data_IF_648151621712
#
_entry.id   IF_648151621712
#
_cell.length_a   1.000
_cell.length_b   1.000
_cell.length_c   1.000
_cell.angle_alpha   90.00
_cell.angle_beta   90.00
_cell.angle_gamma   90.00
#
_symmetry.space_group_name_H-M   'P 1'
#
loop_
_entity.id
_entity.type
_entity.pdbx_description
1 polymer ?
#
# COMPACT_ATOMS: atom_id res chain seq x y z
N UNK A 1 13.01 10.29 -38.95
CA UNK A 1 13.40 10.27 -37.75
C UNK A 1 12.38 10.53 -36.50
N UNK A 2 11.54 9.64 -36.35
CA UNK A 2 10.28 9.88 -35.60
C UNK A 2 10.51 10.89 -34.23
N UNK A 3 10.30 11.79 -33.99
CA UNK A 3 10.35 12.60 -33.04
C UNK A 3 9.96 11.55 -31.64
N UNK A 4 11.31 11.06 -30.57
CA UNK A 4 10.57 10.31 -29.51
C UNK A 4 10.60 11.58 -28.55
N UNK A 5 9.19 11.57 -28.21
CA UNK A 5 9.09 12.60 -27.23
C UNK A 5 10.42 13.19 -25.99
N UNK A 6 10.72 14.18 -25.62
CA UNK A 6 11.77 14.22 -25.27
C UNK A 6 11.43 13.93 -24.03
N UNK A 7 10.30 13.79 -23.50
CA UNK A 7 9.53 13.29 -22.01
C UNK A 7 9.89 12.18 -21.94
N UNK A 8 10.05 11.11 -22.43
CA UNK A 8 10.76 9.82 -22.66
C UNK A 8 11.95 9.58 -22.04
N UNK A 9 13.26 10.75 -22.23
CA UNK A 9 14.32 11.16 -21.68
C UNK A 9 14.58 11.70 -20.37
N UNK A 10 13.67 11.71 -19.25
CA UNK A 10 13.45 12.71 -18.39
C UNK A 10 13.27 11.49 -17.14
N UNK A 11 13.86 10.24 -17.16
CA UNK A 11 13.65 9.67 -15.92
C UNK A 11 14.24 10.04 -15.15
N UNK A 12 14.08 9.26 -13.72
CA UNK A 12 14.58 9.42 -12.35
C UNK A 12 15.57 9.12 -12.20
N UNK A 13 16.56 10.29 -11.77
CA UNK A 13 17.61 10.55 -11.35
C UNK A 13 18.52 9.04 -11.25
N UNK A 14 19.80 8.43 -11.12
CA UNK A 14 20.41 7.48 -10.93
C UNK A 14 20.63 7.83 -9.05
N UNK A 15 20.71 8.92 -8.86
CA UNK A 15 21.07 8.86 -7.62
C UNK A 15 20.07 8.49 -6.54
N UNK A 16 19.05 9.57 -6.91
CA UNK A 16 17.57 8.78 -6.75
C UNK A 16 16.80 7.68 -6.44
N UNK A 17 17.23 6.73 -7.05
CA UNK A 17 17.25 5.64 -7.69
C UNK A 17 17.97 4.74 -6.50
N UNK A 18 19.45 5.15 -6.26
CA UNK A 18 20.29 4.49 -5.53
C UNK A 18 20.30 4.67 -4.06
N UNK A 19 19.32 5.79 -4.08
CA UNK A 19 18.82 6.08 -2.48
C UNK A 19 18.03 5.51 -1.96
N UNK A 20 17.28 5.21 -3.26
CA UNK A 20 15.68 3.93 -2.37
C UNK A 20 16.06 2.85 -2.82
N UNK A 21 16.53 2.92 -3.23
CA UNK A 21 16.97 0.72 -3.82
C UNK A 21 16.89 -0.13 -2.58
N UNK A 22 16.97 0.35 -1.03
CA UNK A 22 16.67 -0.49 -0.30
C UNK A 22 15.11 -0.99 0.23
N UNK A 23 14.30 0.26 0.00
CA UNK A 23 12.91 0.59 0.25
C UNK A 23 12.16 0.18 -0.95
N UNK A 24 12.29 0.17 -2.12
CA UNK A 24 11.70 -0.17 -3.74
C UNK A 24 12.27 -1.10 -4.37
N UNK A 25 13.75 -1.19 -4.65
CA UNK A 25 14.41 -2.09 -5.03
C UNK A 25 14.07 -1.83 -6.80
N UNK A 26 13.90 -2.59 -7.51
CA UNK A 26 13.24 -2.51 -8.54
C UNK A 26 11.72 -2.69 -9.11
N UNK A 27 10.98 -1.92 -7.96
CA UNK A 27 9.17 -2.17 -8.01
C UNK A 27 8.63 -0.99 -8.94
N UNK A 28 7.65 -0.87 -9.31
CA UNK A 28 6.69 -0.20 -9.86
C UNK A 28 6.74 1.16 -9.89
N UNK A 29 7.01 2.02 -8.17
CA UNK A 29 7.63 2.78 -8.22
C UNK A 29 9.01 3.83 -8.85
N UNK A 30 9.68 2.70 -8.87
CA UNK A 30 11.23 3.09 -9.53
C UNK A 30 11.36 3.02 -11.28
N UNK A 31 10.61 1.59 -11.36
CA UNK A 31 11.37 1.62 -12.84
C UNK A 31 10.36 2.39 -13.99
N UNK A 32 10.92 2.45 -15.20
CA UNK A 32 10.64 2.67 -16.15
C UNK A 32 10.64 2.60 -17.20
N UNK A 33 10.43 2.96 -18.21
CA UNK A 33 10.13 2.62 -19.64
C UNK A 33 9.32 1.72 -19.95
N UNK A 34 9.81 0.37 -20.83
CA UNK A 34 9.39 -0.56 -20.70
C UNK A 34 9.54 -2.10 -20.10
N UNK A 35 10.37 -1.52 -18.95
CA UNK A 35 10.26 -2.61 -17.57
C UNK A 35 8.86 -2.08 -16.67
N UNK A 36 8.85 -1.14 -16.98
CA UNK A 36 7.37 -0.45 -16.17
C UNK A 36 6.22 -1.01 -16.68
N UNK A 37 5.98 -1.19 -17.96
CA UNK A 37 4.83 -1.34 -18.64
C UNK A 37 4.91 -2.96 -18.58
N UNK A 38 5.79 -3.70 -18.38
CA UNK A 38 5.77 -5.02 -18.31
C UNK A 38 5.27 -4.96 -16.69
N UNK A 39 5.98 -4.56 -15.68
CA UNK A 39 5.42 -4.61 -14.43
C UNK A 39 4.04 -4.16 -13.98
N UNK A 40 3.95 -3.22 -14.37
CA UNK A 40 2.13 -2.68 -14.73
C UNK A 40 1.39 -3.55 -15.07
N UNK A 41 1.58 -4.38 -16.27
CA UNK A 41 0.84 -5.42 -17.22
C UNK A 41 0.50 -6.59 -16.42
N UNK A 42 1.48 -6.90 -15.69
CA UNK A 42 1.53 -8.10 -14.74
C UNK A 42 1.07 -7.87 -13.71
N UNK A 43 0.90 -6.69 -13.12
CA UNK A 43 0.17 -6.24 -11.48
C UNK A 43 -0.93 -5.98 -11.98
N UNK A 44 -1.40 -5.26 -12.82
CA UNK A 44 -3.22 -4.77 -12.95
C UNK A 44 -4.13 -5.89 -12.94
N UNK A 45 -3.97 -7.08 -13.48
CA UNK A 45 -5.06 -7.85 -13.46
C UNK A 45 -5.56 -8.34 -12.02
N UNK A 46 -4.37 -8.00 -11.03
CA UNK A 46 -4.50 -7.79 -9.73
C UNK A 46 -5.91 -7.34 -8.99
N UNK A 47 -5.95 -6.17 -9.53
CA UNK A 47 -6.65 -4.79 -9.48
C UNK A 47 -8.87 -5.26 -10.60
N UNK A 48 -8.74 -6.35 -10.63
CA UNK A 48 -9.90 -6.34 -11.76
C UNK A 48 -11.13 -6.21 -10.69
N UNK A 49 -12.82 -6.11 -11.22
CA UNK A 49 -13.71 -5.98 -10.67
C UNK A 49 -14.06 -6.83 -9.26
N UNK A 50 -13.76 -8.45 -10.13
CA UNK A 50 -14.06 -9.57 -9.17
C UNK A 50 -13.33 -9.55 -7.54
N UNK A 51 -11.86 -9.57 -7.70
CA UNK A 51 -10.77 -9.14 -7.14
C UNK A 51 -11.18 -7.62 -6.23
N UNK A 52 -11.39 -7.01 -6.43
CA UNK A 52 -11.81 -5.77 -5.71
C UNK A 52 -13.18 -5.92 -4.89
N UNK A 53 -13.89 -6.20 -5.64
CA UNK A 53 -15.37 -6.67 -4.51
C UNK A 53 -14.89 -7.27 -3.08
N UNK A 54 -13.46 -8.51 -3.43
CA UNK A 54 -13.39 -9.49 -2.68
C UNK A 54 -12.54 -8.46 -1.44
N UNK A 55 -11.62 -7.56 -2.20
CA UNK A 55 -11.02 -6.89 -1.26
C UNK A 55 -12.05 -5.85 -0.55
N UNK A 56 -12.82 -5.19 -0.68
CA UNK A 56 -13.72 -4.37 -0.15
C UNK A 56 -14.33 -4.72 1.12
N UNK A 57 -15.03 -5.95 1.20
CA UNK A 57 -15.62 -6.90 1.97
C UNK A 57 -14.70 -6.88 2.68
N UNK A 58 -13.60 -7.04 3.03
CA UNK A 58 -12.29 -7.18 3.98
C UNK A 58 -12.19 -5.92 4.55
N UNK A 59 -11.79 -4.70 3.53
CA UNK A 59 -11.84 -3.08 4.18
C UNK A 59 -13.12 -2.70 5.12
N UNK A 60 -14.05 -3.05 4.78
CA UNK A 60 -15.17 -3.08 5.74
C UNK A 60 -15.22 -3.83 7.13
N UNK A 61 -14.84 -5.11 6.91
CA UNK A 61 -14.75 -6.14 8.15
C UNK A 61 -13.60 -5.44 8.88
N UNK A 62 -12.39 -4.73 8.65
CA UNK A 62 -11.57 -4.83 9.13
C UNK A 62 -12.00 -3.17 9.79
N UNK A 63 -12.39 -2.14 8.84
CA UNK A 63 -13.61 -0.79 9.71
C UNK A 63 -14.31 -0.83 10.80
N UNK A 64 -15.33 -2.02 10.47
CA UNK A 64 -16.32 -2.17 11.32
C UNK A 64 -15.53 -2.73 12.49
N UNK A 65 -14.35 -3.55 12.89
CA UNK A 65 -13.60 -3.74 13.70
C UNK A 65 -12.75 -2.73 14.74
N UNK A 66 -12.51 -1.60 13.95
CA UNK A 66 -11.84 -0.65 14.15
C UNK A 66 -13.37 0.04 15.03
N UNK A 67 -14.38 0.37 14.44
CA UNK A 67 -15.28 1.38 15.00
C UNK A 67 -15.92 0.43 16.28
N UNK A 68 -15.87 -0.66 16.31
CA UNK A 68 -16.49 -1.73 17.48
C UNK A 68 -15.25 -0.89 18.55
N UNK A 69 -14.11 -1.37 18.30
CA UNK A 69 -13.25 -1.12 19.42
C UNK A 69 -13.20 0.62 20.24
N UNK A 70 -13.38 1.35 18.98
CA UNK A 70 -13.75 2.38 19.52
C UNK A 70 -15.13 3.44 20.39
N UNK A 71 -16.33 2.42 20.15
CA UNK A 71 -17.21 2.30 20.78
C UNK A 71 -17.18 1.95 22.28
N UNK A 72 -16.37 0.69 22.69
CA UNK A 72 -16.01 0.17 23.80
C UNK A 72 -15.35 1.06 24.23
N UNK A 73 -14.26 1.71 23.76
CA UNK A 73 -13.33 2.68 24.74
C UNK A 73 -14.52 4.09 24.75
N UNK A 74 -14.91 4.50 23.95
CA UNK A 74 -15.70 5.27 24.35
C UNK A 74 -17.20 4.88 26.04
N UNK A 75 -17.84 4.20 25.21
CA UNK A 75 -18.53 3.44 26.47
C UNK A 75 -17.42 3.26 28.35
N UNK A 76 -16.09 2.86 27.81
CA UNK A 76 -15.39 2.60 28.81
C UNK A 76 -14.78 3.99 29.85
N UNK A 77 -15.61 5.35 29.43
CA UNK A 77 -15.05 6.10 29.56
C UNK A 77 -14.11 6.67 29.25
N UNK A 78 -13.21 6.59 27.87
CA UNK A 78 -12.26 7.12 27.61
C UNK A 78 -13.15 8.19 26.32
N UNK A 79 -12.92 9.42 26.44
CA UNK A 79 -13.59 10.02 25.16
C UNK A 79 -13.10 10.33 24.20
N UNK A 80 -11.77 10.26 24.13
CA UNK A 80 -10.66 10.62 23.71
C UNK A 80 -10.26 9.97 22.14
N UNK A 81 -10.10 10.09 21.27
CA UNK A 81 -9.52 8.48 20.44
C UNK A 81 -8.32 9.25 19.50
N UNK A 82 -6.66 8.97 19.16
CA UNK A 82 -6.51 9.49 18.41
C UNK A 82 -6.99 8.78 17.51
N UNK A 83 -7.08 9.85 16.51
CA UNK A 83 -7.84 9.03 14.86
C UNK A 83 -6.70 8.50 13.98
N UNK A 84 -5.52 9.65 13.91
CA UNK A 84 -4.54 9.11 12.65
C UNK A 84 -4.07 8.01 13.53
N UNK A 85 -3.60 7.50 14.30
CA UNK A 85 -2.74 6.32 15.17
C UNK A 85 -3.55 5.14 14.75
N UNK A 86 -4.73 5.36 14.73
CA UNK A 86 -5.92 3.71 14.73
C UNK A 86 -6.12 3.63 13.40
N UNK A 87 -6.28 4.81 12.59
CA UNK A 87 -6.19 4.74 10.83
C UNK A 87 -5.12 4.14 10.12
N UNK A 88 -3.89 4.37 10.81
CA UNK A 88 -2.77 4.29 10.29
C UNK A 88 -2.91 2.81 10.19
N UNK A 89 -3.32 2.06 11.51
CA UNK A 89 -2.67 0.75 12.69
C UNK A 89 -4.38 -0.12 11.40
N UNK A 90 -5.64 0.60 11.14
CA UNK A 90 -6.71 -0.16 10.50
C UNK A 90 -6.24 -0.21 8.30
N UNK A 91 -5.34 0.64 8.47
CA UNK A 91 -4.82 0.56 7.17
C UNK A 91 -3.90 -0.37 6.85
N UNK A 92 -3.14 -0.28 7.82
CA UNK A 92 -2.04 -1.46 7.79
C UNK A 92 -2.15 -2.92 7.80
N UNK A 93 -3.61 -2.86 8.69
CA UNK A 93 -4.27 -3.86 8.45
C UNK A 93 -4.90 -4.79 7.35
N UNK A 94 -5.30 -3.70 6.50
CA UNK A 94 -6.22 -3.80 5.37
C UNK A 94 -5.51 -4.34 4.65
N UNK A 95 -4.37 -3.71 3.84
CA UNK A 95 -3.30 -3.81 2.91
C UNK A 95 -2.66 -5.37 3.21
N UNK A 96 -2.38 -5.49 4.59
CA UNK A 96 -1.71 -7.04 5.45
C UNK A 96 -2.68 -8.45 4.76
N UNK A 97 -4.40 -8.03 5.14
CA UNK A 97 -5.30 -8.99 4.55
C UNK A 97 -5.39 -8.70 3.05
N UNK A 98 -5.38 -7.91 2.37
CA UNK A 98 -6.36 -7.95 1.14
C UNK A 98 -5.16 -8.23 0.18
N UNK A 99 -4.10 -7.71 0.33
CA UNK A 99 -2.99 -7.93 -0.79
C UNK A 99 -1.97 -8.85 -0.38
N UNK A 100 -1.77 -9.24 0.89
CA UNK A 100 -0.52 -9.96 1.28
C UNK A 100 -1.33 -11.57 1.83
N UNK A 101 -2.70 -11.38 2.19
CA UNK A 101 -3.96 -12.52 2.81
C UNK A 101 -2.71 -13.49 4.04
N UNK A 102 -2.32 -11.86 5.04
CA UNK A 102 -1.47 -12.43 6.10
C UNK A 102 -2.01 -11.53 7.46
N UNK A 103 -2.01 -12.46 8.92
CA UNK A 103 -2.23 -11.84 9.40
C UNK A 103 -1.55 -10.68 9.67
N UNK A 104 -2.69 -9.69 10.87
CA UNK A 104 -2.10 -8.31 11.23
C UNK A 104 -0.75 -8.68 12.03
N UNK A 105 -0.44 -9.04 13.18
CA UNK A 105 0.69 -9.45 13.46
C UNK A 105 2.10 -9.48 12.60
N UNK A 106 2.01 -10.35 11.53
CA UNK A 106 3.31 -10.02 10.54
C UNK A 106 3.03 -9.09 9.76
N UNK A 107 2.07 -8.58 9.86
CA UNK A 107 1.81 -7.01 8.54
C UNK A 107 2.65 -5.63 9.67
N UNK A 108 2.15 -5.69 10.85
CA UNK A 108 2.73 -5.07 11.87
C UNK A 108 4.18 -4.86 11.92
N UNK A 109 5.14 -6.03 12.00
CA UNK A 109 6.41 -5.58 11.88
C UNK A 109 7.22 -5.69 10.71
N UNK A 110 6.45 -5.74 9.90
CA UNK A 110 6.88 -5.17 8.04
C UNK A 110 6.51 -3.73 8.41
N UNK A 111 5.08 -2.94 9.23
CA UNK A 111 5.23 -1.60 8.80
C UNK A 111 6.03 -0.87 9.80
N UNK A 112 6.27 -1.43 10.94
CA UNK A 112 7.36 -0.88 12.10
C UNK A 112 9.29 -0.63 11.13
N UNK A 113 9.23 -1.61 10.49
CA UNK A 113 10.50 -1.56 9.74
C UNK A 113 10.33 -0.99 8.38
N UNK A 114 9.15 -0.76 7.81
CA UNK A 114 9.15 0.33 6.78
C UNK A 114 9.29 1.70 7.37
N UNK A 115 8.65 1.81 8.25
CA UNK A 115 8.56 3.46 8.52
C UNK A 115 9.55 3.42 9.50
N UNK A 116 10.68 2.81 9.93
CA UNK A 116 12.27 3.04 10.49
C UNK A 116 12.92 3.02 9.41
N UNK A 117 12.88 2.59 7.89
CA UNK A 117 13.86 2.86 7.33
C UNK A 117 13.17 4.04 6.31
N UNK A 118 11.84 4.43 6.11
CA UNK A 118 11.14 6.03 5.81
C UNK A 118 12.09 6.84 6.80
N UNK A 119 12.37 6.74 8.08
CA UNK A 119 12.59 8.21 9.07
C UNK A 119 14.12 7.78 8.33
N UNK A 120 14.79 6.96 8.59
CA UNK A 120 16.33 6.98 7.49
C UNK A 120 16.34 7.74 6.45
N UNK A 121 15.60 7.64 5.64
CA UNK A 121 15.46 7.73 4.06
C UNK A 121 15.03 9.41 3.95
N UNK A 122 14.13 9.67 4.66
CA UNK A 122 13.15 10.96 4.41
C UNK A 122 13.52 12.25 5.15
N UNK A 123 14.10 11.90 6.17
CA UNK A 123 15.03 13.08 7.79
C UNK A 123 15.86 13.87 6.93
N UNK A 124 15.48 15.13 7.04
CA UNK A 124 15.68 16.57 6.15
C UNK A 124 17.18 16.66 6.03
N UNK A 125 18.22 16.63 7.02
CA UNK A 125 19.38 15.91 7.34
C UNK A 125 20.27 15.40 5.96
N UNK A 126 19.69 14.75 5.18
CA UNK A 126 20.11 13.45 4.08
C UNK A 126 20.36 14.08 2.81
N UNK A 127 21.60 14.24 2.08
CA UNK A 127 21.30 15.01 0.99
C UNK A 127 20.78 13.94 -0.55
N UNK A 128 19.93 14.23 -0.38
CA UNK A 128 18.83 13.57 -1.11
C UNK A 128 18.92 13.61 -2.92
N UNK A 129 19.19 12.84 -4.06
CA UNK A 129 20.03 13.50 -4.89
C UNK A 129 20.80 14.17 -4.93
N UNK A 130 21.87 14.01 -4.33
CA UNK A 130 23.43 14.48 -4.25
C UNK A 130 24.54 13.47 -4.39
N UNK A 131 25.69 13.21 -5.84
CA UNK A 131 25.93 12.57 -6.13
C UNK A 131 26.92 12.30 -5.03
N UNK A 132 27.41 10.93 -4.27
CA UNK A 132 28.62 10.95 -2.89
C UNK A 132 27.74 10.74 -1.85
N UNK A 133 26.15 11.39 -1.96
CA UNK A 133 26.01 11.70 -0.59
C UNK A 133 26.12 10.91 0.40
N UNK A 134 26.17 9.12 -0.03
CA UNK A 134 26.70 7.86 1.09
C UNK A 134 27.87 7.99 1.76
N UNK A 135 28.63 8.80 1.18
CA UNK A 135 30.02 8.88 2.37
C UNK A 135 29.68 10.21 2.85
N UNK A 136 28.76 11.07 2.80
CA UNK A 136 28.96 11.65 4.26
C UNK A 136 28.20 11.40 5.11
N UNK A 137 27.05 10.51 4.63
CA UNK A 137 26.34 9.75 5.71
C UNK A 137 26.40 8.19 5.84
N UNK A 138 27.41 7.92 6.19
CA UNK A 138 27.93 6.40 6.24
C UNK A 138 26.91 5.69 7.24
N UNK A 139 27.29 6.26 8.15
CA UNK A 139 25.99 5.75 9.28
C UNK A 139 24.18 5.22 9.26
N UNK A 140 23.49 6.42 8.67
CA UNK A 140 22.21 6.32 8.16
C UNK A 140 22.49 5.53 6.79
N UNK A 141 23.55 5.49 5.98
CA UNK A 141 23.90 4.54 5.12
C UNK A 141 23.68 3.00 4.64
N UNK A 142 24.41 2.67 6.10
CA UNK A 142 24.34 1.40 6.66
C UNK A 142 22.89 0.96 7.32
N UNK A 143 22.19 2.36 8.10
CA UNK A 143 21.17 1.38 8.51
C UNK A 143 20.01 1.21 7.62
N UNK A 144 20.13 2.23 6.42
CA UNK A 144 18.97 1.71 5.63
C UNK A 144 19.18 0.51 4.68
N UNK A 145 20.57 0.34 4.62
CA UNK A 145 20.90 -1.04 3.88
C UNK A 145 20.50 -2.39 4.88
N UNK A 146 20.79 -2.19 6.08
CA UNK A 146 20.21 -3.50 7.09
C UNK A 146 18.84 -3.19 7.30
N UNK A 147 18.04 -2.35 7.39
CA UNK A 147 16.31 -2.23 7.70
C UNK A 147 15.98 -2.80 6.27
N UNK A 148 16.47 -2.30 4.93
CA UNK A 148 16.24 -2.96 3.78
C UNK A 148 16.28 -4.70 3.55
N UNK A 149 17.85 -4.76 4.09
CA UNK A 149 17.50 -6.63 4.06
C UNK A 149 16.79 -7.46 4.75
N UNK A 150 16.33 -6.56 6.52
CA UNK A 150 15.56 -7.10 6.96
C UNK A 150 14.21 -7.17 6.38
N UNK A 151 13.66 -6.39 5.90
CA UNK A 151 12.83 -5.95 4.81
C UNK A 151 12.38 -6.83 3.80
N UNK A 152 13.41 -7.43 2.95
CA UNK A 152 13.36 -7.80 2.31
C UNK A 152 13.71 -9.94 2.58
N UNK A 153 14.16 -9.65 3.66
CA UNK A 153 14.09 -11.54 4.47
C UNK A 153 12.48 -11.28 5.21
N UNK A 154 11.70 -10.72 5.20
CA UNK A 154 10.39 -10.70 5.73
C UNK A 154 9.42 -10.81 4.65
N UNK A 155 9.58 -9.83 3.48
CA UNK A 155 8.70 -10.35 2.41
C UNK A 155 9.10 -11.82 1.50
N UNK A 156 10.54 -12.60 1.46
CA UNK A 156 10.83 -13.53 1.25
C UNK A 156 9.71 -14.63 2.02
N UNK A 157 10.16 -14.29 3.59
CA UNK A 157 9.54 -15.18 4.47
C UNK A 157 7.88 -15.32 3.91
N UNK A 158 7.13 -14.22 3.75
CA UNK A 158 5.65 -13.92 3.26
C UNK A 158 5.35 -14.75 2.36
N UNK A 159 6.33 -14.13 1.12
CA UNK A 159 6.34 -15.15 -0.20
C UNK A 159 6.17 -16.64 -0.06
N UNK A 160 7.05 -17.29 0.50
CA UNK A 160 7.33 -18.23 0.66
C UNK A 160 6.01 -19.33 1.12
N UNK A 161 5.72 -18.86 2.56
CA UNK A 161 4.62 -18.95 3.46
C UNK A 161 3.58 -19.10 2.43
N UNK A 162 2.80 -18.20 2.20
CA UNK A 162 1.63 -17.92 0.53
C UNK A 162 2.07 -18.34 -0.45
N UNK A 163 3.13 -19.17 -1.20
CA UNK A 163 3.49 -19.95 -1.99
C UNK A 163 2.61 -21.38 -1.82
N UNK A 164 3.42 -21.83 -0.35
CA UNK A 164 2.85 -23.22 0.03
C UNK A 164 1.63 -22.80 0.84
N UNK A 165 0.23 -22.15 1.16
CA UNK A 165 -1.09 -22.34 1.41
C UNK A 165 -1.84 -22.16 0.11
N UNK A 166 -1.28 -21.68 -1.16
CA UNK A 166 -2.10 -21.85 -2.39
C UNK A 166 -2.27 -22.87 -3.10
N UNK A 167 -1.64 -23.97 -3.18
CA UNK A 167 -1.97 -25.20 -3.59
C UNK A 167 -3.27 -25.59 -3.37
N UNK A 168 -3.92 -25.71 -4.69
CA UNK A 168 -5.15 -26.11 -5.15
C UNK A 168 -6.36 -24.58 -4.85
N UNK A 169 -5.65 -23.48 -4.84
CA UNK A 169 -7.10 -22.76 -4.48
C UNK A 169 -6.53 -21.58 -5.22
N UNK A 170 -7.78 -20.81 -5.78
CA UNK A 170 -7.95 -19.47 -6.79
C UNK A 170 -7.86 -18.16 -5.80
N UNK A 171 -6.00 -17.70 -5.91
CA UNK A 171 -6.20 -16.40 -4.80
C UNK A 171 -6.73 -15.06 -5.08
N UNK A 172 -7.31 -14.56 -4.82
CA UNK A 172 -8.13 -13.40 -4.80
C UNK A 172 -7.27 -12.33 -4.12
N UNK A 173 -6.16 -12.34 -3.60
CA UNK A 173 -4.92 -11.01 -3.03
C UNK A 173 -4.02 -11.15 -4.08
N UNK A 174 -3.59 -9.99 -3.85
CA UNK A 174 -2.50 -9.22 -4.54
C UNK A 174 -1.13 -10.33 -4.78
N UNK A 175 -0.96 -10.72 -3.92
CA UNK A 175 -0.02 -11.97 -3.82
C UNK A 175 0.13 -13.07 -4.61
N UNK A 176 -1.06 -13.82 -4.23
CA UNK A 176 -1.31 -14.58 -4.65
C UNK A 176 -1.41 -14.95 -6.14
N UNK A 177 -1.91 -13.62 -6.91
CA UNK A 177 -2.25 -13.45 -8.24
C UNK A 177 -0.88 -13.42 -8.65
N UNK A 178 0.77 -12.42 -8.24
CA UNK A 178 1.38 -12.05 -8.43
C UNK A 178 2.15 -13.44 -8.52
N UNK A 179 1.96 -14.14 -7.88
CA UNK A 179 2.48 -15.74 -7.43
C UNK A 179 2.31 -16.53 -8.98
N UNK A 180 0.89 -16.18 -9.49
CA UNK A 180 0.58 -17.03 -10.12
C UNK A 180 1.15 -16.83 -11.59
N UNK A 181 1.71 -15.63 -12.05
CA UNK A 181 1.90 -14.57 -13.12
C UNK A 181 0.53 -14.20 -14.06
N UNK A 182 1.24 -13.14 -14.70
CA UNK A 182 -0.40 -12.61 -15.71
C UNK A 182 -1.05 -13.88 -16.07
N UNK A 183 -2.40 -13.98 -16.23
CA UNK A 183 -3.35 -14.67 -17.29
C UNK A 183 -3.11 -14.09 -19.03
N UNK A 184 -2.74 -13.18 -18.83
CA UNK A 184 -2.32 -12.39 -20.39
C UNK A 184 -1.09 -12.72 -21.13
N UNK A 185 -0.86 -13.56 -22.11
CA UNK A 185 -0.09 -13.52 -23.43
C UNK A 185 0.77 -12.61 -23.50
N UNK A 186 1.75 -11.89 -23.27
CA UNK A 186 2.14 -10.48 -23.87
C UNK A 186 3.39 -10.63 -24.42
N UNK A 187 3.95 -9.80 -25.22
CA UNK A 187 5.37 -10.14 -25.46
C UNK A 187 6.54 -9.84 -24.63
N UNK A 188 5.94 -9.10 -23.30
CA UNK A 188 6.91 -8.58 -22.83
C UNK A 188 7.09 -9.31 -21.24
N UNK A 189 6.23 -10.35 -21.14
CA UNK A 189 6.24 -11.47 -20.32
C UNK A 189 5.36 -11.69 -19.29
N UNK A 190 4.93 -12.97 -18.71
CA UNK A 190 4.07 -13.07 -17.73
C UNK A 190 4.06 -12.69 -16.11
N UNK A 191 5.39 -13.36 -15.97
CA UNK A 191 5.87 -13.36 -14.57
C UNK A 191 6.63 -12.25 -13.86
N UNK A 192 7.05 -11.93 -12.96
CA UNK A 192 7.84 -11.16 -11.84
C UNK A 192 9.05 -12.36 -11.71
N UNK A 193 10.30 -11.60 -11.26
CA UNK A 193 11.38 -12.80 -11.09
C UNK A 193 10.70 -12.77 -9.22
N UNK A 194 11.82 -13.06 -8.64
CA UNK A 194 11.30 -13.70 -6.88
C UNK A 194 11.92 -11.92 -6.66
N UNK A 195 12.91 -11.43 -7.15
CA UNK A 195 13.34 -10.34 -6.67
C UNK A 195 12.19 -9.29 -6.96
N UNK A 196 11.46 -9.11 -8.19
CA UNK A 196 11.08 -8.20 -8.88
C UNK A 196 9.72 -8.36 -7.66
N UNK A 197 8.99 -9.39 -7.51
CA UNK A 197 8.34 -9.66 -6.23
C UNK A 197 8.16 -9.42 -4.82
N UNK A 198 9.19 -9.91 -4.79
CA UNK A 198 10.11 -8.71 -3.04
C UNK A 198 9.92 -7.22 -3.15
N UNK A 199 10.71 -6.48 -4.59
CA UNK A 199 10.45 -5.48 -4.84
C UNK A 199 8.53 -4.46 -4.77
N UNK A 200 8.02 -5.41 -5.38
CA UNK A 200 6.99 -4.96 -5.55
C UNK A 200 5.58 -5.26 -4.15
N UNK A 201 6.25 -6.28 -3.63
CA UNK A 201 5.90 -6.28 -2.36
C UNK A 201 5.87 -5.42 -1.27
N UNK A 202 7.16 -4.69 -1.25
CA UNK A 202 7.57 -3.40 -0.73
C UNK A 202 6.83 -2.01 -1.30
N UNK A 203 7.18 -1.58 -2.69
CA UNK A 203 5.90 -1.09 -3.30
C UNK A 203 4.36 -0.92 -2.67
N UNK A 204 4.28 -2.05 -2.64
CA UNK A 204 2.29 -2.07 -2.36
C UNK A 204 2.13 -1.59 -0.89
N UNK A 205 3.15 -2.17 -0.13
CA UNK A 205 2.67 -2.13 0.81
C UNK A 205 3.01 -1.29 1.84
N UNK A 206 4.12 -0.53 1.42
CA UNK A 206 4.62 0.83 1.28
C UNK A 206 3.27 2.08 1.19
N UNK A 207 3.50 2.18 -0.05
CA UNK A 207 2.06 2.78 -0.78
C UNK A 207 0.66 3.09 -0.07
N UNK A 208 0.60 1.89 -0.08
CA UNK A 208 -1.26 1.19 -0.27
C UNK A 208 -1.59 2.00 1.74
N UNK A 209 -0.71 1.94 2.58
CA UNK A 209 -1.40 2.15 3.90
C UNK A 209 -1.29 3.79 4.15
N UNK A 210 -0.14 4.52 4.53
CA UNK A 210 0.18 5.56 4.85
C UNK A 210 -0.49 6.32 4.14
N UNK A 211 -0.33 6.59 2.86
CA UNK A 211 -1.02 7.13 2.17
C UNK A 211 -2.42 7.70 2.48
N UNK A 212 -3.20 6.48 1.99
CA UNK A 212 -4.73 6.49 2.10
C UNK A 212 -5.03 6.89 4.08
N UNK A 213 -4.19 5.98 4.82
CA UNK A 213 -4.25 6.60 6.20
C UNK A 213 -4.35 8.07 6.15
N UNK A 214 -3.29 8.72 5.91
CA UNK A 214 -2.95 10.24 5.94
C UNK A 214 -4.52 11.32 5.31
N UNK A 215 -4.76 10.85 4.23
CA UNK A 215 -6.32 11.44 3.78
C UNK A 215 -7.38 10.90 4.54
N UNK A 216 -7.62 9.82 4.99
CA UNK A 216 -8.70 9.49 5.74
C UNK A 216 -8.62 10.44 6.89
N UNK A 217 -7.47 10.54 7.43
CA UNK A 217 -6.82 11.54 8.81
C UNK A 217 -7.71 12.70 8.57
N UNK A 218 -6.59 13.55 7.13
CA UNK A 218 -7.57 14.92 7.25
C UNK A 218 -9.01 15.03 7.08
N UNK A 219 -9.18 13.54 5.66
CA UNK A 219 -11.25 14.08 5.74
C UNK A 219 -11.73 14.07 7.08
N UNK A 220 -11.44 13.00 8.06
CA UNK A 220 -12.05 13.32 9.58
C UNK A 220 -11.70 14.63 9.65
N UNK A 221 -10.66 15.32 10.16
CA UNK A 221 -10.82 16.48 10.70
C UNK A 221 -11.34 17.75 9.65
N UNK A 222 -11.45 17.75 8.98
CA UNK A 222 -11.94 18.49 8.33
C UNK A 222 -13.73 18.31 8.36
N UNK A 223 -14.24 17.18 8.38
CA UNK A 223 -15.73 16.61 8.62
C UNK A 223 -15.81 16.94 9.99
N UNK A 224 -14.93 17.00 11.07
CA UNK A 224 -15.09 17.27 12.14
C UNK A 224 -15.18 18.87 12.45
N UNK A 225 -14.18 19.93 11.86
CA UNK A 225 -14.08 21.05 11.16
C UNK A 225 -15.63 21.84 10.94
N UNK A 226 -16.09 20.96 10.06
CA UNK A 226 -17.32 21.75 8.96
C UNK A 226 -18.38 20.58 9.38
N UNK A 227 -19.24 20.65 10.52
CA UNK A 227 -20.72 19.80 10.58
C UNK A 227 -21.96 19.89 9.60
N UNK A 228 -21.79 20.88 9.00
CA UNK A 228 -22.47 21.12 7.94
C UNK A 228 -22.05 20.04 6.59
N UNK A 229 -20.40 19.94 6.12
CA UNK A 229 -20.47 18.70 5.33
C UNK A 229 -20.23 17.57 6.13
N UNK A 230 -20.07 17.08 7.49
CA UNK A 230 -20.67 16.05 8.03
C UNK A 230 -22.05 15.65 7.79
N UNK A 231 -22.80 16.74 8.23
CA UNK A 231 -24.23 16.02 7.89
C UNK A 231 -25.05 15.81 6.77
N UNK A 232 -24.38 16.91 5.72
CA UNK A 232 -24.86 16.29 4.19
C UNK A 232 -24.37 15.35 3.66
N UNK A 233 -23.21 14.67 3.63
CA UNK A 233 -22.46 13.08 3.69
C UNK A 233 -23.12 11.97 4.70
N UNK A 234 -23.64 12.15 5.84
CA UNK A 234 -24.10 11.40 6.64
C UNK A 234 -25.72 10.85 6.01
N UNK A 235 -26.30 12.40 5.76
CA UNK A 235 -27.35 11.94 5.07
C UNK A 235 -27.78 11.29 3.45
N UNK A 236 -26.53 11.37 2.97
CA UNK A 236 -26.21 11.27 1.83
C UNK A 236 -26.28 9.26 1.78
N UNK A 237 -24.88 8.95 2.99
CA UNK A 237 -24.86 7.35 3.18
C UNK A 237 -25.93 7.20 3.53
N UNK A 238 -26.99 7.76 4.57
CA UNK A 238 -28.19 7.24 4.85
C UNK A 238 -29.34 6.45 3.32
N UNK A 239 -29.19 7.73 2.84
CA UNK A 239 -30.27 7.92 2.05
C UNK A 239 -29.52 6.63 0.82
N UNK A 240 -28.42 6.24 0.50
CA UNK A 240 -27.97 5.38 -0.20
C UNK A 240 -28.14 3.52 0.07
N UNK A 241 -27.49 3.69 0.98
CA UNK A 241 -27.42 2.31 2.04
C UNK A 241 -28.35 1.84 2.72
N UNK A 242 -29.16 2.78 3.40
CA UNK A 242 -30.50 2.70 4.20
C UNK A 242 -30.15 1.65 5.11
N UNK A 243 -30.64 0.66 5.29
CA UNK A 243 -30.73 -1.01 6.06
C UNK A 243 -29.49 -1.81 5.25
N UNK A 244 -29.28 -1.36 4.38
CA UNK A 244 -28.00 -2.38 3.62
C UNK A 244 -26.86 -3.12 3.99
N UNK A 245 -25.85 -3.52 3.50
CA UNK A 245 -24.05 -3.22 3.64
C UNK A 245 -23.74 -2.78 2.64
N UNK A 246 -22.71 -1.84 3.35
CA UNK A 246 -21.81 -1.17 2.43
C UNK A 246 -20.95 -2.14 1.21
N UNK A 247 -21.44 -2.11 0.05
CA UNK A 247 -20.26 -2.52 -0.67
C UNK A 247 -20.20 -1.64 -1.80
N UNK A 248 -18.82 -2.35 -2.89
CA UNK A 248 -18.79 -1.76 -4.45
C UNK A 248 -20.26 -0.58 -5.08
N UNK A 249 -21.08 -1.35 -5.37
CA UNK A 249 -22.01 -0.84 -5.80
C UNK A 249 -22.68 0.27 -5.07
N UNK A 250 -22.57 0.26 -3.63
CA UNK A 250 -23.42 1.16 -2.94
C UNK A 250 -22.44 2.53 -3.26
N UNK A 251 -20.84 2.65 -2.80
CA UNK A 251 -20.44 3.08 -3.13
C UNK A 251 -20.23 4.34 -4.47
N UNK A 252 -20.96 3.56 -5.46
CA UNK A 252 -20.85 4.35 -6.89
C UNK A 252 -22.12 5.03 -6.45
N UNK A 253 -23.00 4.76 -5.51
CA UNK A 253 -24.01 5.34 -5.81
C UNK A 253 -24.04 6.93 -4.72
N UNK A 254 -22.85 7.24 -3.90
CA UNK A 254 -22.28 8.35 -3.44
C UNK A 254 -21.83 9.29 -3.97
N UNK A 255 -23.04 10.27 -4.56
CA UNK A 255 -22.53 11.73 -5.77
C UNK A 255 -22.56 13.12 -5.79
N UNK A 256 -23.17 13.27 -4.31
CA UNK A 256 -23.55 14.40 -3.63
C UNK A 256 -22.20 14.99 -3.14
N UNK A 257 -22.39 16.04 -4.07
CA UNK A 257 -21.17 16.70 -4.03
C UNK A 257 -21.61 18.40 -2.94
#
# INVERSE_FOLDING_TARGET
MSGSVMAKSWGKPTVFKNDRDPMFGNGLVMVEGDEWVRQRHVITPAFNPINLKVMASLMVESATNMLDNWTTFINSGKPDIDAEREIIKTAGEIIAKTSFGVSYKTGQNVLEKLRALQVTLFKSNRFVGVPFSKFFCPKKTLEAKRLGKEIDQLFLSIINDRKNSIKGKNPQDLLGILLQGSPVDSRLGKTLSQRELVDECKTFFFGGHETTALAITWTLLLLAMNPEWQDQLRNEIREVVKDGEIDVNTLAGLKKV
#
